data_IF_354962269933
#
_entry.id   IF_354962269933
#
_cell.length_a   1.000
_cell.length_b   1.000
_cell.length_c   1.000
_cell.angle_alpha   90.00
_cell.angle_beta   90.00
_cell.angle_gamma   90.00
#
_symmetry.space_group_name_H-M   'P 1'
#
loop_
_entity.id
_entity.type
_entity.pdbx_description
1 polymer ?
#
# COMPACT_ATOMS: atom_id res chain seq x y z
N UNK A 1 -8.67 -32.82 11.40
CA UNK A 1 -7.75 -32.05 10.04
C UNK A 1 -8.11 -31.40 9.61
N UNK A 2 -9.87 -31.63 9.68
CA UNK A 2 -10.69 -30.65 8.22
C UNK A 2 -10.81 -29.10 9.28
N UNK A 3 -11.40 -29.21 10.48
CA UNK A 3 -11.46 -27.19 11.19
C UNK A 3 -10.06 -26.90 10.80
N UNK A 4 -8.52 -27.11 11.01
CA UNK A 4 -7.89 -26.30 10.24
C UNK A 4 -7.28 -25.86 9.72
N UNK A 5 -8.06 -26.38 8.00
CA UNK A 5 -8.27 -26.03 6.58
C UNK A 5 -9.00 -24.74 6.49
N UNK A 6 -10.39 -24.32 7.69
CA UNK A 6 -11.14 -23.37 7.78
C UNK A 6 -10.68 -22.29 8.04
N UNK A 7 -9.42 -22.01 9.03
CA UNK A 7 -9.20 -20.78 9.49
C UNK A 7 -8.52 -19.55 9.00
N UNK A 8 -9.01 -18.67 8.55
CA UNK A 8 -8.79 -17.84 7.39
C UNK A 8 -7.22 -17.14 7.55
N UNK A 9 -6.19 -17.15 8.92
CA UNK A 9 -5.21 -17.07 9.15
C UNK A 9 -4.49 -18.28 8.35
N UNK A 10 -4.69 -19.43 8.30
CA UNK A 10 -4.34 -20.65 7.48
C UNK A 10 -4.67 -20.47 6.00
N UNK A 11 -5.53 -20.08 5.42
CA UNK A 11 -5.57 -19.34 4.22
C UNK A 11 -4.46 -18.16 3.90
N UNK A 12 -4.32 -17.64 4.85
CA UNK A 12 -3.78 -16.28 3.99
C UNK A 12 -2.51 -17.01 4.29
N UNK A 13 -1.49 -17.72 5.11
CA UNK A 13 -0.28 -18.31 5.44
C UNK A 13 0.11 -18.99 3.97
N UNK A 14 -0.95 -19.68 3.53
CA UNK A 14 -1.16 -20.68 1.92
C UNK A 14 -0.99 -20.01 1.35
N UNK A 15 -1.77 -18.59 0.97
CA UNK A 15 -1.64 -17.68 -0.21
C UNK A 15 -0.28 -16.69 -0.10
N UNK A 16 0.32 -16.58 0.76
CA UNK A 16 1.55 -16.33 0.77
C UNK A 16 2.47 -16.71 0.49
N UNK A 17 2.54 -18.61 0.60
CA UNK A 17 3.34 -19.29 0.76
C UNK A 17 3.91 -19.53 -0.96
N UNK A 18 2.27 -19.27 -1.78
CA UNK A 18 2.52 -19.28 -3.14
C UNK A 18 2.87 -18.39 -3.61
N UNK A 19 2.93 -16.87 -3.03
CA UNK A 19 3.16 -15.67 -3.74
C UNK A 19 4.31 -15.45 -3.85
N UNK A 20 5.63 -16.53 -2.79
CA UNK A 20 6.60 -15.95 -2.55
C UNK A 20 7.42 -16.59 -3.62
N UNK A 21 7.18 -17.39 -4.14
CA UNK A 21 7.62 -18.37 -5.14
C UNK A 21 8.04 -18.13 -6.36
N UNK A 22 7.49 -16.73 -6.37
CA UNK A 22 7.88 -15.78 -7.73
C UNK A 22 8.14 -14.66 -7.79
N UNK A 23 9.27 -14.65 -6.46
CA UNK A 23 10.71 -13.69 -6.13
C UNK A 23 11.68 -14.22 -6.25
N UNK A 24 12.83 -13.56 -6.66
CA UNK A 24 13.93 -13.82 -6.50
C UNK A 24 14.26 -14.29 -4.85
N UNK A 25 15.28 -15.15 -5.13
CA UNK A 25 15.78 -16.28 -3.63
C UNK A 25 16.19 -14.89 -2.80
N UNK A 26 16.98 -13.52 -2.84
CA UNK A 26 17.31 -12.31 -2.34
C UNK A 26 16.66 -11.01 -2.18
N UNK A 27 15.50 -11.30 -2.55
CA UNK A 27 14.58 -10.22 -2.25
C UNK A 27 13.72 -9.77 -0.81
N UNK A 28 13.73 -8.97 -0.42
CA UNK A 28 13.74 -8.63 0.68
C UNK A 28 12.16 -9.03 1.23
N UNK A 29 11.69 -8.50 -0.15
CA UNK A 29 9.90 -9.03 0.07
C UNK A 29 9.98 -10.38 0.08
N UNK A 30 10.59 -11.01 -0.24
CA UNK A 30 10.29 -12.83 -0.22
C UNK A 30 10.73 -12.81 1.33
N UNK A 31 12.22 -12.63 1.89
CA UNK A 31 12.31 -12.77 3.27
C UNK A 31 11.12 -12.59 4.30
N UNK A 32 10.48 -11.21 4.18
CA UNK A 32 9.30 -10.65 4.75
C UNK A 32 8.38 -11.80 4.48
N UNK A 33 7.95 -11.85 3.62
CA UNK A 33 6.61 -12.77 2.78
C UNK A 33 6.99 -14.10 3.71
N UNK A 34 7.97 -14.93 3.65
CA UNK A 34 8.47 -16.33 4.47
C UNK A 34 7.71 -16.30 5.85
N UNK A 35 8.77 -14.97 6.50
CA UNK A 35 8.68 -14.73 7.97
C UNK A 35 6.77 -14.67 7.84
N UNK A 36 6.45 -13.79 7.90
CA UNK A 36 4.79 -13.28 7.65
C UNK A 36 3.99 -14.74 7.71
N UNK A 37 4.75 -15.83 6.65
CA UNK A 37 3.51 -17.04 6.29
C UNK A 37 3.57 -18.05 7.83
N UNK A 38 5.06 -18.11 8.49
CA UNK A 38 5.60 -19.07 9.25
C UNK A 38 4.63 -18.27 10.57
N UNK A 39 4.43 -17.14 10.63
CA UNK A 39 3.83 -16.58 11.77
C UNK A 39 2.69 -16.72 11.95
N UNK A 40 1.97 -16.20 10.46
CA UNK A 40 0.57 -16.69 10.62
C UNK A 40 0.31 -18.11 10.32
N UNK A 41 0.90 -19.45 10.15
CA UNK A 41 0.74 -20.57 10.67
C UNK A 41 0.80 -21.36 11.99
N UNK A 42 1.72 -20.32 12.32
CA UNK A 42 1.80 -20.28 14.14
C UNK A 42 0.32 -20.00 14.97
N UNK A 43 0.04 -18.86 14.64
CA UNK A 43 -0.86 -18.31 15.38
C UNK A 43 -2.36 -19.20 14.91
N UNK A 44 -2.74 -19.65 13.53
CA UNK A 44 -3.84 -20.42 12.87
C UNK A 44 -3.41 -21.49 14.08
N UNK A 45 -2.44 -22.53 14.38
CA UNK A 45 -1.97 -23.44 15.07
C UNK A 45 -2.15 -23.27 16.57
N UNK A 46 -1.97 -21.98 16.90
CA UNK A 46 -2.84 -22.09 18.35
C UNK A 46 -4.14 -21.68 18.60
N UNK A 47 -4.78 -20.83 17.87
CA UNK A 47 -6.21 -20.84 17.50
C UNK A 47 -6.91 -21.85 17.47
N UNK A 48 -6.46 -23.01 16.86
CA UNK A 48 -6.89 -24.19 16.58
C UNK A 48 -6.93 -24.80 18.04
N UNK A 49 -5.53 -24.83 18.66
CA UNK A 49 -5.46 -25.63 20.19
C UNK A 49 -6.45 -24.90 21.10
N UNK A 50 -6.43 -23.50 21.11
CA UNK A 50 -7.17 -22.59 22.04
C UNK A 50 -9.23 -23.50 21.88
N UNK A 51 -8.98 -23.62 20.48
CA UNK A 51 -11.16 -24.10 20.22
C UNK A 51 -11.06 -24.90 20.65
N UNK A 52 -10.05 -25.80 19.99
CA UNK A 52 -10.53 -27.55 20.53
C UNK A 52 -10.63 -27.70 22.31
N UNK A 53 -9.55 -26.98 22.98
CA UNK A 53 -9.51 -26.63 24.23
C UNK A 53 -11.10 -26.48 25.11
N UNK A 54 -11.68 -25.18 24.72
CA UNK A 54 -12.58 -24.57 24.97
C UNK A 54 -13.84 -25.55 24.92
N UNK A 55 -13.50 -25.58 23.64
CA UNK A 55 -15.15 -26.85 23.18
C UNK A 55 -14.98 -28.16 24.36
N UNK A 56 -13.66 -29.21 24.66
CA UNK A 56 -13.91 -29.75 25.23
C UNK A 56 -14.06 -29.00 26.77
N UNK A 57 -13.37 -28.48 27.32
CA UNK A 57 -13.28 -27.81 28.64
C UNK A 57 -14.49 -27.42 29.06
N UNK A 58 -15.14 -26.47 28.19
CA UNK A 58 -16.19 -25.56 28.50
C UNK A 58 -17.65 -26.07 28.27
N UNK A 59 -17.59 -25.71 26.61
CA UNK A 59 -18.71 -25.81 26.13
C UNK A 59 -19.27 -27.16 26.40
N UNK A 60 -18.90 -28.13 26.52
CA UNK A 60 -19.14 -29.63 26.15
C UNK A 60 -20.52 -29.48 27.50
N UNK A 61 -19.57 -29.10 28.47
CA UNK A 61 -19.97 -29.41 29.90
C UNK A 61 -21.58 -28.29 29.91
N UNK A 62 -21.12 -27.13 29.72
CA UNK A 62 -21.93 -25.92 29.93
C UNK A 62 -23.42 -26.54 29.15
N UNK A 63 -23.06 -27.14 27.64
CA UNK A 63 -24.61 -27.48 27.01
C UNK A 63 -24.99 -28.57 27.49
N UNK A 64 -24.60 -29.56 28.43
CA UNK A 64 -25.33 -30.58 28.85
C UNK A 64 -25.71 -30.08 30.17
N UNK A 65 -25.35 -29.50 30.95
CA UNK A 65 -26.32 -28.38 31.82
C UNK A 65 -27.17 -27.58 31.70
N UNK A 66 -27.41 -26.80 30.42
CA UNK A 66 -28.28 -25.87 29.64
C UNK A 66 -29.32 -26.77 28.88
N UNK A 67 -28.90 -28.02 28.10
CA UNK A 67 -29.74 -29.02 27.57
C UNK A 67 -30.36 -30.51 28.33
N UNK A 68 -29.95 -30.57 29.74
CA UNK A 68 -30.05 -31.80 30.33
C UNK A 68 -30.96 -31.29 31.65
N UNK A 69 -29.73 -30.67 32.42
CA UNK A 69 -29.84 -30.57 34.11
C UNK A 69 -31.36 -29.61 34.37
N UNK A 70 -30.98 -28.25 33.50
CA UNK A 70 -31.70 -27.03 33.70
C UNK A 70 -33.31 -27.14 33.29
N UNK A 71 -33.43 -27.76 31.80
CA UNK A 71 -35.23 -27.80 31.51
C UNK A 71 -35.49 -29.17 32.20
N UNK A 72 -35.10 -30.66 33.06
CA UNK A 72 -35.61 -31.11 33.66
C UNK A 72 -36.08 -30.48 35.32
N UNK A 73 -35.54 -29.27 35.84
CA UNK A 73 -35.70 -29.06 36.65
C UNK A 73 -36.50 -28.29 36.90
N UNK A 74 -36.38 -27.58 35.46
CA UNK A 74 -37.89 -26.12 35.44
C UNK A 74 -39.30 -27.16 34.69
N UNK A 75 -39.04 -28.48 34.82
CA UNK A 75 -40.52 -28.92 34.23
C UNK A 75 -41.03 -29.46 35.61
N UNK A 76 -40.03 -29.99 36.63
CA UNK A 76 -40.63 -30.30 37.95
C UNK A 76 -40.79 -28.97 39.07
N UNK A 77 -40.18 -28.13 38.47
CA UNK A 77 -40.98 -26.41 39.25
C UNK A 77 -42.21 -26.02 38.86
N UNK A 78 -42.61 -26.45 37.38
CA UNK A 78 -43.60 -26.27 36.82
C UNK A 78 -45.29 -27.28 37.34
N UNK A 79 -44.27 -28.75 37.14
CA UNK A 79 -45.27 -29.87 38.10
C UNK A 79 -45.33 -29.39 39.47
N UNK A 80 -44.70 -28.83 40.02
CA UNK A 80 -44.87 -29.09 41.58
C UNK A 80 -46.23 -28.07 42.21
N UNK A 81 -45.71 -26.51 41.39
CA UNK A 81 -46.45 -25.93 41.28
C UNK A 81 -48.52 -26.12 40.65
N UNK A 82 -48.06 -26.54 39.88
CA UNK A 82 -49.60 -27.19 39.12
C UNK A 82 -50.52 -27.96 40.23
N UNK A 83 -49.54 -29.13 40.57
CA UNK A 83 -49.92 -30.29 41.91
C UNK A 83 -50.64 -29.30 43.01
N UNK A 84 -49.63 -28.58 43.37
CA UNK A 84 -49.99 -27.87 44.65
C UNK A 84 -51.35 -26.88 44.62
N UNK A 85 -51.40 -26.30 43.46
CA UNK A 85 -52.87 -25.90 42.91
C UNK A 85 -54.02 -27.13 42.91
N UNK A 86 -53.91 -28.16 42.16
CA UNK A 86 -54.65 -29.13 42.36
C UNK A 86 -55.52 -29.62 43.34
N UNK A 87 -54.18 -29.75 44.05
CA UNK A 87 -54.44 -30.43 45.56
C UNK A 87 -54.89 -29.52 46.77
N UNK A 88 -54.84 -28.00 46.57
CA UNK A 88 -55.99 -27.12 47.31
C UNK A 88 -57.32 -26.91 46.82
N UNK A 89 -57.37 -27.20 45.38
CA UNK A 89 -58.82 -27.48 44.86
C UNK A 89 -59.20 -28.59 44.93
N UNK A 90 -58.56 -29.83 45.40
CA UNK A 90 -59.13 -30.88 46.00
C UNK A 90 -59.30 -30.58 47.26
N UNK A 91 -58.99 -30.13 48.30
CA UNK A 91 -59.02 -30.07 49.79
C UNK A 91 -59.96 -29.18 49.75
N UNK A 92 -60.16 -27.89 48.84
CA UNK A 92 -61.53 -27.00 49.34
C UNK A 92 -62.77 -27.65 48.80
N UNK A 93 -62.80 -28.29 47.96
CA UNK A 93 -63.93 -29.37 47.54
C UNK A 93 -64.24 -29.96 48.56
N UNK A 94 -63.60 -31.26 48.86
CA UNK A 94 -63.78 -32.13 49.95
C UNK A 94 -64.17 -31.16 51.47
N UNK A 95 -63.27 -30.56 51.79
CA UNK A 95 -64.20 -29.23 52.86
C UNK A 95 -65.07 -28.89 52.80
N UNK A 96 -65.49 -28.39 51.85
CA UNK A 96 -67.16 -27.70 51.38
C UNK A 96 -68.07 -28.83 51.21
N UNK A 97 -68.09 -29.88 51.54
CA UNK A 97 -68.99 -31.29 50.85
C UNK A 97 -69.83 -31.37 51.91
N UNK A 98 -71.00 -31.24 52.01
CA UNK A 98 -72.37 -31.99 52.77
C UNK A 98 -72.90 -32.75 52.26
N UNK A 99 -72.69 -33.79 51.45
CA UNK A 99 -73.37 -34.53 50.73
C UNK A 99 -73.13 -35.77 51.38
N UNK A 100 -73.72 -36.83 51.10
CA UNK A 100 -74.00 -38.37 51.71
C UNK A 100 -72.32 -38.56 51.90
N UNK A 101 -72.20 -39.53 52.70
CA UNK A 101 -70.83 -39.97 53.51
C UNK A 101 -69.69 -40.88 52.36
N UNK A 102 -70.49 -41.51 51.43
CA UNK A 102 -69.88 -42.11 50.65
C UNK A 102 -69.60 -40.81 49.38
N UNK A 103 -70.07 -40.41 49.56
CA UNK A 103 -69.06 -38.70 48.18
C UNK A 103 -68.17 -38.15 49.04
N UNK A 104 -67.91 -37.84 50.47
CA UNK A 104 -67.07 -37.50 51.54
C UNK A 104 -65.91 -38.40 51.45
N UNK A 105 -66.23 -39.78 51.50
CA UNK A 105 -64.95 -40.59 51.44
C UNK A 105 -63.97 -40.56 50.15
N UNK A 106 -65.59 -41.06 49.43
CA UNK A 106 -64.57 -40.37 47.87
C UNK A 106 -63.39 -39.27 47.53
N UNK A 107 -64.25 -38.08 47.70
CA UNK A 107 -63.69 -36.75 47.68
C UNK A 107 -62.50 -36.65 49.19
N UNK A 108 -61.83 -37.75 49.66
CA UNK A 108 -61.12 -37.53 50.54
C UNK A 108 -60.10 -38.33 50.24
N UNK A 109 -60.36 -39.43 49.17
CA UNK A 109 -59.13 -40.54 48.39
C UNK A 109 -58.87 -39.88 47.71
N UNK A 110 -59.46 -38.52 47.26
CA UNK A 110 -58.71 -37.25 46.21
C UNK A 110 -58.17 -36.85 46.37
N UNK A 111 -58.16 -36.45 47.80
CA UNK A 111 -57.34 -35.15 48.27
C UNK A 111 -55.81 -36.12 48.57
N UNK A 112 -56.17 -37.31 49.48
CA UNK A 112 -54.72 -37.98 49.69
C UNK A 112 -54.43 -38.82 48.09
N UNK A 113 -54.77 -39.10 46.97
CA UNK A 113 -54.09 -39.24 46.16
C UNK A 113 -53.14 -37.68 45.45
N UNK A 114 -53.98 -36.92 45.55
CA UNK A 114 -53.45 -35.66 45.08
C UNK A 114 -52.51 -35.41 46.08
N UNK A 115 -52.65 -35.67 46.82
CA UNK A 115 -51.39 -35.38 48.13
C UNK A 115 -49.93 -36.26 47.96
N UNK A 116 -50.41 -37.51 47.55
CA UNK A 116 -49.30 -38.40 47.48
C UNK A 116 -48.67 -37.70 46.26
N UNK A 117 -48.93 -37.52 44.82
CA UNK A 117 -48.67 -36.68 43.97
C UNK A 117 -47.85 -35.98 44.13
N UNK A 118 -48.17 -34.86 44.87
CA UNK A 118 -47.58 -33.71 45.35
C UNK A 118 -46.21 -34.05 46.05
N UNK A 119 -46.49 -34.71 47.23
CA UNK A 119 -45.20 -35.49 47.54
C UNK A 119 -44.00 -36.14 47.09
N UNK A 120 -44.64 -36.78 46.07
CA UNK A 120 -43.36 -37.39 45.09
C UNK A 120 -42.82 -36.19 43.87
N UNK A 121 -43.35 -35.69 43.48
CA UNK A 121 -42.83 -34.26 42.90
C UNK A 121 -42.28 -33.42 43.39
N UNK A 122 -42.87 -32.96 45.13
CA UNK A 122 -41.48 -32.88 45.91
C UNK A 122 -40.47 -33.11 46.05
N UNK A 123 -40.25 -34.04 46.45
CA UNK A 123 -39.07 -34.94 47.00
C UNK A 123 -38.30 -34.77 45.13
N UNK A 124 -39.10 -35.54 44.24
CA UNK A 124 -37.92 -35.14 43.17
C UNK A 124 -37.77 -34.23 42.64
N UNK A 125 -38.28 -33.15 42.84
CA UNK A 125 -37.91 -31.57 42.55
C UNK A 125 -36.82 -31.18 43.52
N UNK A 126 -36.92 -31.82 44.59
CA UNK A 126 -36.03 -31.40 45.75
C UNK A 126 -34.71 -31.82 45.81
N UNK A 127 -34.59 -33.29 45.52
CA UNK A 127 -33.27 -33.97 44.80
C UNK A 127 -33.01 -33.41 43.46
N UNK A 128 -33.58 -32.70 43.01
CA UNK A 128 -32.64 -31.88 41.45
C UNK A 128 -32.23 -30.70 42.07
N UNK A 129 -32.65 -29.77 43.17
CA UNK A 129 -31.73 -29.01 43.15
C UNK A 129 -30.54 -29.02 44.29
N UNK A 130 -31.08 -30.02 45.18
CA UNK A 130 -29.73 -30.75 46.00
C UNK A 130 -28.36 -31.11 45.16
N UNK A 131 -28.96 -31.81 43.99
CA UNK A 131 -27.99 -32.41 42.95
C UNK A 131 -27.33 -30.90 42.38
N UNK A 132 -28.16 -30.48 42.02
CA UNK A 132 -27.41 -28.68 41.18
C UNK A 132 -26.37 -28.24 42.14
N UNK A 133 -27.01 -27.52 43.29
CA UNK A 133 -26.58 -26.78 44.21
C UNK A 133 -25.74 -27.27 44.54
N UNK A 134 -25.01 -28.80 44.54
CA UNK A 134 -24.02 -29.76 44.38
C UNK A 134 -22.60 -29.31 43.38
N UNK A 135 -22.72 -29.00 42.68
CA UNK A 135 -22.39 -28.98 41.44
C UNK A 135 -22.20 -27.17 41.14
N UNK A 136 -22.73 -26.42 41.67
CA UNK A 136 -22.81 -24.57 41.63
C UNK A 136 -21.47 -24.57 41.30
N UNK A 137 -20.18 -24.94 42.12
CA UNK A 137 -18.55 -24.34 42.04
C UNK A 137 -18.13 -24.87 40.77
N UNK A 138 -18.74 -26.23 40.64
CA UNK A 138 -17.91 -26.94 39.03
C UNK A 138 -18.46 -25.63 37.74
N UNK A 139 -19.91 -25.24 37.74
CA UNK A 139 -20.12 -24.63 36.81
C UNK A 139 -19.31 -22.81 36.83
N UNK A 140 -19.12 -22.59 38.10
CA UNK A 140 -19.02 -21.74 38.27
C UNK A 140 -17.25 -21.36 37.65
N UNK A 141 -16.36 -22.67 37.71
CA UNK A 141 -15.24 -23.20 37.18
C UNK A 141 -15.15 -23.41 35.82
N UNK A 142 -16.34 -23.79 34.98
CA UNK A 142 -15.94 -23.74 33.88
C UNK A 142 -16.41 -22.41 33.06
N UNK A 143 -16.84 -20.69 33.52
CA UNK A 143 -16.65 -19.73 33.54
C UNK A 143 -15.31 -19.15 33.57
N UNK A 144 -14.77 -19.34 34.49
CA UNK A 144 -13.12 -18.76 35.45
C UNK A 144 -12.68 -20.02 34.33
N UNK A 145 -12.46 -20.94 33.91
CA UNK A 145 -11.86 -22.01 32.82
C UNK A 145 -11.46 -20.83 31.37
N UNK A 146 -12.70 -20.67 30.88
CA UNK A 146 -13.33 -19.93 30.07
C UNK A 146 -12.08 -18.63 29.76
N UNK A 147 -11.96 -18.02 30.68
CA UNK A 147 -11.51 -16.41 31.20
C UNK A 147 -10.07 -17.07 30.89
N UNK A 148 -9.62 -17.95 31.60
CA UNK A 148 -8.01 -18.59 31.44
C UNK A 148 -7.59 -18.97 30.36
N UNK A 149 -8.37 -19.48 29.42
CA UNK A 149 -7.84 -20.27 28.37
C UNK A 149 -8.00 -19.12 27.34
N UNK A 150 -8.58 -18.13 27.16
CA UNK A 150 -8.90 -17.16 26.60
C UNK A 150 -7.68 -15.92 26.60
N UNK A 151 -7.09 -15.94 28.10
CA UNK A 151 -6.12 -15.39 28.39
C UNK A 151 -4.17 -15.94 28.24
N UNK A 152 -4.61 -17.54 28.18
CA UNK A 152 -3.10 -17.96 27.56
C UNK A 152 -3.50 -18.03 26.63
N UNK A 153 -4.28 -17.94 25.47
CA UNK A 153 -4.15 -17.98 23.96
C UNK A 153 -3.55 -16.69 23.57
N UNK A 154 -4.23 -15.47 24.05
CA UNK A 154 -3.70 -13.95 23.74
C UNK A 154 -2.19 -14.08 24.21
N UNK A 155 -2.48 -14.48 25.54
CA UNK A 155 -0.63 -14.27 26.10
C UNK A 155 0.62 -15.10 24.97
N UNK A 156 0.18 -16.13 24.47
CA UNK A 156 1.54 -16.77 23.35
C UNK A 156 1.31 -16.26 22.38
N UNK A 157 0.42 -15.57 22.02
CA UNK A 157 0.02 -14.99 20.68
C UNK A 157 0.84 -13.62 20.24
N UNK A 158 0.57 -13.15 21.84
CA UNK A 158 1.06 -11.72 21.43
C UNK A 158 2.69 -11.86 21.69
N UNK A 159 3.35 -12.72 22.53
CA UNK A 159 4.42 -12.99 22.84
C UNK A 159 5.17 -13.35 21.65
N UNK A 160 4.78 -14.19 21.03
CA UNK A 160 5.20 -14.77 19.53
C UNK A 160 5.15 -13.55 18.37
N UNK A 161 4.34 -12.62 18.46
CA UNK A 161 4.00 -11.81 17.34
C UNK A 161 4.70 -10.72 18.32
N UNK A 162 5.25 -9.93 19.03
CA UNK A 162 6.13 -9.16 19.29
C UNK A 162 7.67 -9.62 18.97
N UNK A 163 7.94 -10.75 19.59
CA UNK A 163 9.50 -11.26 19.35
C UNK A 163 9.73 -11.01 17.66
N UNK A 164 8.80 -11.77 16.81
CA UNK A 164 9.15 -12.01 15.76
C UNK A 164 9.05 -10.67 14.90
N UNK A 165 7.89 -9.80 15.21
CA UNK A 165 7.88 -8.35 14.77
C UNK A 165 8.95 -7.42 14.87
N UNK A 166 9.48 -7.92 16.07
CA UNK A 166 11.20 -7.15 16.01
C UNK A 166 12.06 -7.86 14.99
N UNK A 167 12.31 -8.93 15.22
CA UNK A 167 13.41 -9.68 14.77
C UNK A 167 12.87 -9.66 12.58
N UNK A 168 12.15 -9.01 12.28
CA UNK A 168 11.20 -8.44 11.14
C UNK A 168 12.07 -7.17 10.71
N UNK A 169 11.48 -6.37 11.70
CA UNK A 169 11.98 -4.72 12.12
C UNK A 169 13.65 -4.62 11.52
N UNK A 170 14.43 -5.50 12.35
CA UNK A 170 15.51 -5.44 12.76
C UNK A 170 16.61 -6.02 11.55
N UNK A 171 16.18 -7.09 10.77
CA UNK A 171 16.27 -7.66 9.02
C UNK A 171 16.24 -6.57 8.28
N UNK A 172 15.21 -5.66 8.29
CA UNK A 172 14.79 -4.88 7.22
C UNK A 172 16.14 -3.73 7.48
N UNK A 173 15.94 -3.06 8.64
CA UNK A 173 17.17 -1.81 9.37
C UNK A 173 18.46 -2.40 9.04
N UNK A 174 19.40 -3.61 8.71
CA UNK A 174 20.07 -3.90 8.39
C UNK A 174 20.87 -4.00 7.02
N UNK A 175 20.16 -4.06 6.06
CA UNK A 175 20.35 -4.06 4.79
C UNK A 175 20.33 -2.71 4.48
N UNK A 176 20.01 -1.52 4.94
CA UNK A 176 20.23 -0.23 4.26
C UNK A 176 21.17 0.51 5.44
N UNK A 177 22.02 0.96 5.05
CA UNK A 177 22.97 2.34 6.23
C UNK A 177 21.80 3.55 5.80
N UNK A 178 21.13 3.37 7.43
CA UNK A 178 20.35 4.76 7.65
C UNK A 178 20.79 6.02 6.61
N UNK A 179 20.38 6.44 5.48
CA UNK A 179 19.99 8.01 5.01
C UNK A 179 18.45 7.67 5.24
N UNK A 180 17.89 8.43 5.53
CA UNK A 180 16.68 9.08 5.18
C UNK A 180 16.45 9.25 3.59
N UNK A 181 16.34 8.08 2.90
CA UNK A 181 15.70 8.30 1.54
C UNK A 181 14.37 8.68 1.40
N UNK A 182 14.04 9.79 1.50
CA UNK A 182 12.60 9.90 0.45
C UNK A 182 13.08 9.35 -0.43
N UNK A 183 12.60 8.08 -0.97
CA UNK A 183 12.69 7.83 -2.11
C UNK A 183 13.42 8.92 -3.56
N UNK A 184 14.40 8.74 -4.04
CA UNK A 184 15.41 9.43 -4.78
C UNK A 184 14.78 10.45 -6.07
N UNK A 185 13.49 9.87 -6.14
CA UNK A 185 12.82 10.47 -6.84
C UNK A 185 13.24 11.77 -7.72
N UNK A 186 13.73 11.99 -9.14
CA UNK A 186 13.98 12.90 -9.83
C UNK A 186 12.93 13.30 -10.86
N UNK A 187 12.69 12.59 -11.39
CA UNK A 187 11.11 12.90 -12.73
C UNK A 187 9.77 13.28 -11.33
N UNK A 188 8.89 14.21 -11.69
CA UNK A 188 7.97 15.11 -11.59
C UNK A 188 8.56 16.26 -9.95
N UNK A 189 9.62 15.84 -9.51
CA UNK A 189 10.10 16.88 -8.90
C UNK A 189 11.05 18.27 -9.16
N UNK A 190 10.60 19.36 -8.29
CA UNK A 190 11.27 20.15 -8.44
C UNK A 190 12.76 20.40 -8.74
N UNK A 191 13.78 20.91 -9.70
CA UNK A 191 14.87 20.76 -9.99
C UNK A 191 16.01 21.38 -8.94
N UNK A 192 15.76 22.09 -8.02
CA UNK A 192 16.34 22.20 -7.20
C UNK A 192 16.42 21.42 -6.43
N UNK A 193 15.32 20.98 -5.74
CA UNK A 193 15.37 19.87 -4.14
C UNK A 193 15.54 18.39 -5.01
N UNK A 194 15.90 18.38 -6.09
CA UNK A 194 16.53 17.50 -5.79
C UNK A 194 18.12 16.92 -6.80
N UNK A 195 18.61 18.49 -6.99
CA UNK A 195 20.04 19.02 -6.92
C UNK A 195 20.85 18.73 -5.42
N UNK A 196 20.06 19.54 -4.67
CA UNK A 196 20.19 19.99 -3.56
C UNK A 196 20.75 18.83 -2.55
N UNK A 197 19.52 17.53 -3.19
CA UNK A 197 19.57 16.12 -1.76
C UNK A 197 20.88 15.39 -2.50
N UNK A 198 21.52 15.72 -3.63
CA UNK A 198 22.74 15.22 -4.63
C UNK A 198 23.39 15.18 -4.21
N UNK A 199 23.76 16.65 -3.65
CA UNK A 199 25.06 17.36 -3.84
C UNK A 199 25.63 17.85 -5.82
N UNK A 200 24.55 17.69 -6.02
CA UNK A 200 24.95 17.68 -7.60
C UNK A 200 24.86 19.20 -8.34
N UNK A 201 25.44 19.78 -9.26
CA UNK A 201 25.28 20.84 -10.09
C UNK A 201 24.59 20.26 -11.47
N UNK A 202 24.36 19.17 -11.98
CA UNK A 202 23.75 18.82 -13.26
C UNK A 202 22.70 17.80 -12.97
N UNK A 203 21.58 17.79 -13.08
CA UNK A 203 20.62 17.00 -12.83
C UNK A 203 20.77 15.10 -13.45
N UNK A 204 21.07 14.26 -12.39
CA UNK A 204 21.27 12.61 -13.18
C UNK A 204 20.50 12.47 -14.17
N UNK A 205 19.03 12.87 -14.61
CA UNK A 205 18.35 11.83 -15.53
C UNK A 205 19.41 12.98 -17.28
N UNK A 206 19.69 14.34 -16.91
CA UNK A 206 20.30 15.18 -18.02
C UNK A 206 21.92 14.53 -18.25
N UNK A 207 22.59 14.04 -16.77
CA UNK A 207 23.88 14.00 -17.08
C UNK A 207 24.23 12.45 -17.73
N UNK A 208 23.45 11.54 -17.47
CA UNK A 208 23.50 10.15 -17.97
C UNK A 208 22.97 9.95 -18.91
N UNK A 209 22.16 10.58 -19.28
CA UNK A 209 21.19 10.42 -20.70
C UNK A 209 22.16 11.45 -21.69
N UNK A 210 22.46 12.17 -21.54
CA UNK A 210 23.48 13.06 -22.22
C UNK A 210 25.28 12.23 -22.36
N UNK A 211 25.48 11.76 -21.43
CA UNK A 211 26.68 10.87 -21.26
C UNK A 211 26.17 9.48 -22.31
N UNK A 212 25.17 9.07 -22.28
CA UNK A 212 25.43 7.56 -23.26
C UNK A 212 24.96 8.12 -24.38
N UNK A 213 23.70 8.86 -24.88
CA UNK A 213 24.05 9.27 -26.26
C UNK A 213 25.27 10.13 -26.24
N UNK A 214 25.99 11.07 -26.00
CA UNK A 214 27.56 11.10 -26.32
C UNK A 214 28.56 10.07 -27.28
N UNK A 215 28.18 9.00 -26.33
CA UNK A 215 29.09 7.74 -26.65
C UNK A 215 28.57 7.21 -28.03
N UNK A 216 27.15 6.93 -28.10
CA UNK A 216 26.76 6.02 -28.92
C UNK A 216 25.31 6.57 -30.06
N UNK A 217 25.05 7.46 -29.47
CA UNK A 217 23.58 8.04 -30.31
C UNK A 217 23.91 9.75 -31.37
N UNK A 218 25.42 10.17 -31.15
CA UNK A 218 25.40 11.44 -32.43
C UNK A 218 24.90 10.97 -33.38
N UNK A 219 25.34 10.02 -34.08
CA UNK A 219 25.17 9.54 -35.18
C UNK A 219 23.74 8.75 -35.54
N UNK A 220 22.57 8.62 -34.58
CA UNK A 220 21.34 7.89 -34.70
C UNK A 220 20.34 8.82 -35.43
N UNK A 221 20.20 8.11 -36.66
CA UNK A 221 19.28 9.03 -37.23
C UNK A 221 18.19 9.30 -36.74
N UNK A 222 17.36 10.75 -36.63
CA UNK A 222 15.92 10.69 -36.02
C UNK A 222 16.00 10.81 -34.85
N UNK A 223 16.82 11.04 -33.75
CA UNK A 223 17.50 11.16 -32.50
C UNK A 223 17.01 12.05 -31.46
N UNK A 224 15.53 12.17 -30.64
CA UNK A 224 14.60 12.61 -30.16
C UNK A 224 13.09 12.63 -31.05
N UNK A 225 13.63 12.83 -32.73
CA UNK A 225 12.24 12.58 -33.35
C UNK A 225 11.48 11.48 -33.30
N UNK A 226 12.28 10.07 -33.14
CA UNK A 226 11.58 8.85 -33.31
C UNK A 226 11.28 8.70 -32.04
N UNK A 227 10.16 7.75 -31.96
CA UNK A 227 9.85 7.01 -30.47
C UNK A 227 10.54 5.63 -29.91
N UNK A 228 10.91 5.18 -28.72
CA UNK A 228 11.26 4.13 -29.04
C UNK A 228 9.94 3.22 -27.90
N UNK A 229 10.21 2.24 -27.94
CA UNK A 229 9.64 1.29 -26.67
C UNK A 229 9.33 1.53 -25.85
N UNK A 230 8.37 2.65 -25.02
CA UNK A 230 7.24 2.83 -24.38
C UNK A 230 7.86 2.24 -22.51
N UNK A 231 8.07 0.81 -22.84
CA UNK A 231 8.69 -0.22 -21.75
C UNK A 231 9.86 0.15 -21.60
N UNK A 232 10.56 0.51 -22.51
CA UNK A 232 11.82 0.77 -22.16
C UNK A 232 12.26 1.88 -21.76
N UNK A 233 11.46 2.80 -22.02
CA UNK A 233 11.70 4.47 -21.34
C UNK A 233 10.95 4.39 -20.25
N UNK A 234 10.34 3.08 -19.99
CA UNK A 234 9.50 3.43 -18.38
C UNK A 234 10.80 2.66 -17.53
N UNK A 235 11.24 1.81 -17.77
CA UNK A 235 12.35 1.28 -17.59
C UNK A 235 13.84 1.77 -16.99
N UNK A 236 14.31 2.49 -18.04
CA UNK A 236 15.20 3.57 -17.51
C UNK A 236 15.05 4.68 -16.78
N UNK A 237 13.49 5.46 -16.93
CA UNK A 237 13.47 6.24 -15.88
C UNK A 237 13.59 5.48 -14.75
N UNK A 238 13.16 4.80 -14.34
CA UNK A 238 12.66 4.10 -12.93
C UNK A 238 14.20 3.68 -12.37
N UNK A 239 15.61 3.28 -13.38
CA UNK A 239 16.66 3.26 -13.20
C UNK A 239 17.31 4.63 -12.78
N UNK A 240 17.08 5.46 -13.69
CA UNK A 240 17.18 6.64 -13.25
C UNK A 240 16.81 7.41 -11.78
N UNK A 241 15.66 7.36 -11.23
CA UNK A 241 14.85 7.90 -10.09
C UNK A 241 15.66 7.37 -9.19
N UNK A 242 16.20 5.80 -9.42
CA UNK A 242 17.10 4.87 -8.06
C UNK A 242 18.27 5.18 -8.27
N UNK A 243 18.95 5.78 -8.99
CA UNK A 243 19.84 6.85 -9.06
C UNK A 243 21.26 5.19 -9.70
N UNK A 244 20.49 4.38 -9.78
CA UNK A 244 21.63 3.20 -10.68
C UNK A 244 21.39 2.40 -11.60
N UNK A 245 21.47 3.46 -12.56
CA UNK A 245 21.55 3.70 -14.69
C UNK A 245 23.04 2.70 -14.65
N UNK A 246 22.50 1.45 -15.32
CA UNK A 246 23.88 0.80 -15.74
C UNK A 246 23.76 1.27 -17.71
N UNK A 247 24.70 2.12 -17.77
CA UNK A 247 24.86 2.81 -19.11
C UNK A 247 24.98 2.05 -20.56
N UNK A 248 25.77 0.45 -19.92
CA UNK A 248 26.23 -0.28 -21.10
C UNK A 248 24.45 -0.94 -21.70
N UNK A 249 23.90 -1.52 -20.07
CA UNK A 249 22.24 -2.00 -20.68
C UNK A 249 21.63 -0.86 -21.48
N UNK A 250 21.74 0.07 -21.12
CA UNK A 250 20.61 1.11 -22.14
C UNK A 250 21.09 1.72 -23.44
N UNK A 251 22.58 2.01 -23.45
CA UNK A 251 23.44 1.89 -24.96
C UNK A 251 23.06 2.18 -26.10
N UNK A 252 22.32 0.42 -25.98
CA UNK A 252 21.84 -0.06 -27.88
C UNK A 252 20.67 0.62 -28.31
N UNK A 253 19.80 1.40 -27.37
CA UNK A 253 18.71 1.79 -28.10
C UNK A 253 19.03 3.34 -27.32
N UNK A 254 19.86 4.36 -27.99
CA UNK A 254 19.84 5.84 -28.46
C UNK A 254 18.26 6.30 -28.26
N UNK A 255 16.88 5.99 -28.95
CA UNK A 255 15.72 6.72 -29.05
C UNK A 255 15.48 6.19 -27.37
N UNK A 256 15.36 5.09 -26.86
CA UNK A 256 14.97 5.04 -25.42
C UNK A 256 15.30 5.79 -24.56
N UNK A 257 16.55 6.05 -24.48
CA UNK A 257 17.65 7.41 -23.94
C UNK A 257 16.93 8.05 -24.04
N UNK A 258 16.98 9.08 -25.41
CA UNK A 258 16.44 10.47 -25.92
C UNK A 258 15.18 10.49 -25.08
N UNK A 259 13.90 9.20 -25.61
CA UNK A 259 12.94 9.53 -24.78
C UNK A 259 12.89 9.68 -23.43
N UNK A 260 13.56 8.62 -22.40
CA UNK A 260 13.53 9.26 -21.13
C UNK A 260 14.19 10.51 -20.76
N UNK A 261 15.31 10.95 -21.45
CA UNK A 261 15.60 12.59 -21.43
C UNK A 261 14.21 13.71 -21.51
N UNK A 262 13.98 13.47 -22.65
CA UNK A 262 12.80 14.19 -23.20
C UNK A 262 11.41 13.87 -21.82
N UNK A 263 11.38 12.59 -21.54
CA UNK A 263 10.39 12.91 -20.36
C UNK A 263 10.41 13.53 -19.01
N UNK A 264 12.22 13.54 -18.91
CA UNK A 264 12.33 14.53 -17.29
C UNK A 264 12.70 15.65 -17.66
N UNK A 265 12.60 16.56 -18.51
CA UNK A 265 12.39 17.84 -19.21
C UNK A 265 10.70 18.28 -18.87
N UNK A 266 10.41 17.51 -19.98
CA UNK A 266 8.60 17.81 -19.76
C UNK A 266 7.87 17.35 -18.33
N UNK A 267 8.25 16.20 -17.45
CA UNK A 267 7.51 16.13 -15.95
C UNK A 267 8.16 17.10 -15.07
N UNK A 268 9.37 17.99 -15.24
CA UNK A 268 9.24 19.41 -14.41
C UNK A 268 8.25 19.65 -13.87
N UNK A 269 7.71 20.37 -12.29
CA UNK A 269 6.82 21.19 -12.19
C UNK A 269 6.86 22.37 -13.12
N UNK A 270 8.33 22.65 -13.17
CA UNK A 270 8.67 24.38 -14.03
C UNK A 270 9.19 23.78 -15.29
N UNK A 271 9.20 24.97 -16.23
CA UNK A 271 10.42 24.30 -17.32
C UNK A 271 11.56 25.12 -17.07
N UNK A 272 12.72 24.02 -17.44
CA UNK A 272 13.87 24.29 -16.91
C UNK A 272 14.07 25.67 -17.66
N UNK A 273 13.75 26.58 -18.28
CA UNK A 273 14.06 28.30 -19.12
C UNK A 273 12.51 29.01 -18.02
N UNK A 274 12.09 28.68 -17.25
CA UNK A 274 10.73 29.17 -15.72
C UNK A 274 9.84 29.73 -16.61
N UNK A 275 8.70 29.51 -15.66
CA UNK A 275 7.61 30.23 -16.07
C UNK A 275 7.37 32.04 -16.42
N UNK A 276 8.96 32.56 -15.12
CA UNK A 276 8.87 34.05 -15.02
C UNK A 276 9.52 34.46 -16.18
N UNK A 277 10.61 33.83 -17.23
CA UNK A 277 10.95 34.32 -18.15
C UNK A 277 10.74 34.42 -19.47
N UNK A 278 9.52 33.68 -19.45
CA UNK A 278 8.65 33.02 -20.40
C UNK A 278 8.22 33.92 -21.34
N UNK A 279 7.92 35.62 -21.35
CA UNK A 279 7.53 36.28 -22.35
C UNK A 279 9.02 36.96 -22.98
N UNK A 280 10.23 36.79 -21.90
CA UNK A 280 11.44 37.64 -21.86
C UNK A 280 12.25 36.95 -22.94
N UNK A 281 12.22 35.46 -23.23
CA UNK A 281 12.32 34.71 -24.29
C UNK A 281 12.20 34.50 -25.59
N UNK A 282 10.80 35.39 -26.11
CA UNK A 282 9.80 35.68 -27.27
C UNK A 282 10.18 36.73 -27.76
N UNK A 283 10.81 37.98 -26.86
CA UNK A 283 10.63 39.39 -26.43
C UNK A 283 12.23 39.19 -27.51
N UNK A 284 12.71 38.11 -26.69
CA UNK A 284 14.56 38.40 -27.24
C UNK A 284 14.31 37.51 -28.43
N UNK A 285 13.90 36.78 -28.95
CA UNK A 285 14.41 36.14 -30.48
C UNK A 285 13.30 36.57 -31.45
N UNK A 286 12.27 37.63 -30.65
CA UNK A 286 11.63 38.39 -31.39
C UNK A 286 12.44 39.37 -32.38
N UNK A 287 13.82 40.14 -32.13
CA UNK A 287 14.61 40.85 -32.62
C UNK A 287 14.86 40.24 -34.12
N UNK A 288 15.39 41.31 -34.90
CA UNK A 288 15.81 41.42 -36.13
C UNK A 288 17.02 40.92 -36.72
N UNK A 289 18.09 42.33 -35.40
CA UNK A 289 19.12 41.77 -35.82
C UNK A 289 19.70 40.89 -34.92
N UNK A 290 20.38 40.15 -35.34
CA UNK A 290 21.55 38.66 -35.31
C UNK A 290 22.26 39.15 -34.01
N UNK A 291 23.09 40.06 -34.15
CA UNK A 291 23.81 40.54 -32.84
C UNK A 291 22.95 40.82 -31.74
N UNK A 292 21.98 41.37 -31.84
CA UNK A 292 21.18 42.49 -30.60
C UNK A 292 20.13 41.08 -30.50
N UNK A 293 19.82 40.54 -31.24
CA UNK A 293 19.20 39.07 -30.74
C UNK A 293 19.87 38.43 -29.76
N UNK A 294 21.36 37.99 -30.25
CA UNK A 294 22.06 37.58 -29.15
C UNK A 294 22.57 37.88 -28.00
N UNK A 295 22.01 39.62 -27.93
CA UNK A 295 22.78 40.01 -26.77
C UNK A 295 21.51 39.78 -25.75
N UNK A 296 20.21 40.45 -26.04
CA UNK A 296 19.26 39.77 -25.39
C UNK A 296 18.65 38.68 -24.84
N UNK A 297 19.24 37.81 -25.73
CA UNK A 297 19.55 36.19 -25.08
C UNK A 297 20.37 36.12 -23.86
N UNK A 298 21.09 36.49 -23.73
CA UNK A 298 22.12 36.51 -23.47
C UNK A 298 21.88 37.21 -22.03
N UNK A 299 20.89 38.03 -22.32
CA UNK A 299 20.48 38.70 -21.12
C UNK A 299 19.58 38.27 -20.26
N UNK A 300 18.44 37.60 -21.04
CA UNK A 300 17.77 36.52 -20.57
C UNK A 300 18.44 35.46 -19.57
N UNK A 301 19.47 34.97 -20.58
CA UNK A 301 20.02 33.92 -20.03
C UNK A 301 20.99 34.27 -18.70
N UNK A 302 21.54 35.33 -18.19
CA UNK A 302 21.74 35.83 -16.88
C UNK A 302 20.89 36.21 -15.88
N UNK A 303 19.45 35.94 -16.26
CA UNK A 303 18.42 36.07 -15.50
C UNK A 303 17.70 34.66 -14.65
N UNK A 304 18.25 33.78 -15.07
CA UNK A 304 18.02 32.30 -15.40
C UNK A 304 18.72 31.99 -13.67
N UNK A 305 17.70 31.25 -12.93
CA UNK A 305 18.13 30.64 -11.48
C UNK A 305 19.51 29.62 -12.19
N UNK A 306 20.40 29.44 -11.23
CA UNK A 306 22.42 29.06 -11.42
C UNK A 306 21.70 27.94 -11.77
N UNK A 307 21.16 26.74 -10.81
CA UNK A 307 20.79 25.97 -11.52
C UNK A 307 20.31 25.14 -12.76
N UNK A 308 18.95 25.90 -13.18
CA UNK A 308 18.71 25.88 -14.27
C UNK A 308 19.78 26.18 -15.40
N UNK A 309 20.33 27.19 -15.13
CA UNK A 309 21.42 28.00 -16.26
C UNK A 309 22.44 27.00 -16.10
N UNK A 310 22.89 26.47 -15.55
CA UNK A 310 24.12 25.12 -15.58
C UNK A 310 23.18 23.96 -16.35
N UNK A 311 22.12 23.26 -16.06
CA UNK A 311 21.24 22.28 -16.48
C UNK A 311 21.38 22.60 -18.18
N UNK A 312 20.34 23.64 -18.38
CA UNK A 312 20.16 23.87 -19.92
C UNK A 312 21.67 24.32 -20.64
N UNK A 313 22.40 25.04 -20.24
CA UNK A 313 24.06 25.10 -20.82
C UNK A 313 24.22 23.76 -21.41
N UNK A 314 24.45 23.04 -19.94
CA UNK A 314 24.91 21.83 -20.10
C UNK A 314 24.31 20.56 -21.44
N UNK A 315 22.71 20.43 -21.52
CA UNK A 315 21.68 20.01 -22.44
C UNK A 315 22.33 20.89 -23.63
N UNK A 316 22.19 22.56 -23.79
CA UNK A 316 22.32 23.16 -25.21
C UNK A 316 23.67 22.81 -25.94
N UNK A 317 24.78 22.57 -24.97
CA UNK A 317 25.95 22.56 -25.33
C UNK A 317 25.84 21.13 -26.06
N UNK A 318 25.18 20.00 -25.74
CA UNK A 318 25.25 18.65 -26.03
C UNK A 318 24.55 18.97 -27.47
N UNK A 319 23.24 19.27 -27.37
CA UNK A 319 22.47 19.82 -28.90
C UNK A 319 23.42 20.32 -30.12
N UNK A 320 23.93 21.47 -29.59
CA UNK A 320 24.96 21.98 -30.68
C UNK A 320 25.83 20.61 -31.15
N UNK A 321 26.14 19.95 -30.18
CA UNK A 321 27.31 18.95 -30.87
C UNK A 321 26.81 17.84 -31.59
N UNK A 322 25.23 17.39 -31.41
CA UNK A 322 24.73 16.89 -32.20
C UNK A 322 24.20 17.16 -33.57
N UNK A 323 23.96 18.62 -33.27
CA UNK A 323 23.65 19.37 -34.53
C UNK A 323 24.96 19.24 -35.63
N UNK A 324 26.05 19.46 -35.14
CA UNK A 324 27.01 19.48 -36.15
C UNK A 324 27.19 17.96 -36.54
N UNK A 325 26.99 16.98 -36.28
CA UNK A 325 26.65 15.54 -37.25
C UNK A 325 25.47 15.22 -38.00
N UNK A 326 24.12 16.51 -38.32
CA UNK A 326 23.38 16.70 -38.97
C UNK A 326 23.32 16.06 -40.41
N UNK A 327 24.72 15.63 -41.06
CA UNK A 327 24.91 15.28 -42.37
C UNK A 327 24.24 13.80 -42.13
N UNK A 328 24.21 13.22 -40.92
CA UNK A 328 24.20 11.45 -40.65
C UNK A 328 22.91 11.52 -39.95
N UNK A 329 23.08 12.20 -38.56
CA UNK A 329 21.59 12.05 -37.82
C UNK A 329 20.20 12.86 -38.48
N UNK A 330 20.32 13.45 -39.48
CA UNK A 330 19.82 14.13 -40.39
C UNK A 330 18.88 15.29 -38.84
N UNK A 331 19.56 15.66 -37.88
CA UNK A 331 19.14 16.38 -37.24
C UNK A 331 19.44 18.10 -37.36
N UNK A 332 18.86 18.93 -37.26
CA UNK A 332 18.98 20.25 -37.73
C UNK A 332 19.01 20.73 -36.33
N UNK A 333 19.46 22.01 -36.14
CA UNK A 333 19.13 22.97 -35.06
C UNK A 333 17.89 23.18 -35.14
N UNK A 334 17.19 23.22 -36.26
CA UNK A 334 15.18 23.56 -36.24
C UNK A 334 14.96 22.11 -35.99
N UNK A 335 15.14 21.32 -36.42
CA UNK A 335 15.08 19.73 -36.43
C UNK A 335 14.72 19.47 -34.84
N UNK A 336 15.51 19.73 -34.31
CA UNK A 336 16.16 19.73 -33.00
C UNK A 336 14.86 20.48 -31.77
N UNK A 337 15.27 21.61 -32.20
CA UNK A 337 14.40 23.07 -31.68
C UNK A 337 12.54 22.29 -31.40
N UNK A 338 12.42 22.18 -32.81
CA UNK A 338 10.74 21.77 -33.09
C UNK A 338 10.42 19.72 -32.05
N UNK A 339 11.34 19.55 -31.71
CA UNK A 339 11.08 18.32 -30.65
C UNK A 339 11.52 18.64 -29.40
N UNK A 340 12.68 19.34 -28.85
CA UNK A 340 12.64 19.27 -27.63
C UNK A 340 11.89 20.98 -27.16
N UNK A 341 11.53 21.78 -27.67
CA UNK A 341 11.03 23.22 -27.31
C UNK A 341 10.32 22.69 -26.41
N UNK A 342 8.95 22.16 -26.76
CA UNK A 342 7.87 22.00 -25.68
C UNK A 342 8.19 21.00 -24.80
N UNK A 343 9.43 21.09 -24.36
CA UNK A 343 9.75 20.11 -23.04
C UNK A 343 11.05 20.77 -22.18
N UNK A 344 11.44 21.93 -23.06
CA UNK A 344 12.23 23.05 -22.18
C UNK A 344 11.69 24.19 -22.13
N UNK A 345 10.47 25.05 -22.91
CA UNK A 345 9.37 25.85 -22.44
C UNK A 345 7.80 25.84 -22.90
N UNK A 346 7.54 25.80 -22.08
CA UNK A 346 6.35 25.90 -22.20
C UNK A 346 5.49 27.09 -21.06
N UNK A 347 4.17 27.78 -21.29
CA UNK A 347 3.64 28.74 -20.73
C UNK A 347 3.02 28.38 -19.22
N UNK A 348 2.56 29.58 -17.95
CA UNK A 348 2.18 28.74 -17.32
C UNK A 348 0.94 28.43 -16.95
N UNK A 349 0.16 27.15 -17.12
CA UNK A 349 -0.96 26.94 -17.35
C UNK A 349 -2.24 27.24 -16.21
N UNK A 350 -2.98 28.23 -16.07
CA UNK A 350 -4.11 28.60 -14.90
C UNK A 350 -5.20 27.55 -15.28
N UNK A 351 -5.57 26.57 -14.79
CA UNK A 351 -6.75 25.69 -14.80
C UNK A 351 -6.49 24.55 -15.34
N UNK A 352 -7.13 23.18 -15.74
CA UNK A 352 -7.53 21.94 -15.89
C UNK A 352 -7.42 21.90 -17.25
N UNK A 353 -6.58 22.82 -18.19
CA UNK A 353 -6.66 22.19 -19.37
C UNK A 353 -5.51 21.22 -19.70
N UNK A 354 -5.52 20.38 -20.38
CA UNK A 354 -4.60 18.95 -20.08
C UNK A 354 -2.95 19.69 -21.18
N UNK A 355 -1.76 19.10 -20.21
CA UNK A 355 -0.90 19.16 -21.13
C UNK A 355 -0.60 19.05 -22.63
N UNK A 356 -1.21 17.93 -23.00
CA UNK A 356 -1.91 17.38 -24.30
C UNK A 356 -2.13 17.85 -25.44
N UNK A 357 -3.09 19.23 -25.28
CA UNK A 357 -3.74 19.98 -26.37
C UNK A 357 -2.96 21.33 -26.50
N UNK A 358 -1.79 21.74 -25.97
CA UNK A 358 -0.72 22.81 -26.40
C UNK A 358 0.30 22.18 -27.27
N UNK A 359 1.06 21.74 -27.25
CA UNK A 359 1.69 21.16 -27.99
C UNK A 359 1.56 21.74 -30.05
N UNK A 360 0.67 21.97 -30.21
CA UNK A 360 0.11 22.05 -31.61
C UNK A 360 0.11 23.44 -31.96
N UNK A 361 -0.12 24.65 -31.22
CA UNK A 361 -0.18 26.38 -31.10
C UNK A 361 1.49 27.00 -30.65
N UNK A 362 1.75 26.60 -29.50
CA UNK A 362 3.09 27.36 -28.88
C UNK A 362 3.86 26.66 -29.34
N UNK A 363 4.50 25.52 -30.35
CA UNK A 363 5.22 24.89 -30.26
C UNK A 363 6.13 25.22 -31.63
N UNK A 364 5.66 26.16 -32.50
CA UNK A 364 6.47 26.88 -33.72
C UNK A 364 7.12 28.39 -33.15
N UNK A 365 6.64 28.78 -32.20
CA UNK A 365 6.93 29.88 -31.72
C UNK A 365 8.24 29.61 -31.02
N UNK A 366 8.33 28.57 -30.33
CA UNK A 366 9.41 27.97 -29.16
C UNK A 366 10.35 28.02 -29.93
N UNK A 367 10.01 27.15 -31.47
CA UNK A 367 11.23 27.08 -32.27
C UNK A 367 12.31 28.36 -32.41
N UNK A 368 11.63 29.20 -32.38
CA UNK A 368 12.57 30.64 -32.37
C UNK A 368 13.46 30.85 -31.82
N UNK A 369 13.27 30.47 -30.20
CA UNK A 369 13.91 30.81 -29.57
C UNK A 369 14.77 29.83 -28.84
N UNK A 370 14.72 28.24 -29.32
CA UNK A 370 15.62 27.48 -28.63
C UNK A 370 16.60 27.07 -30.13
N UNK A 371 16.23 27.34 -31.15
CA UNK A 371 16.90 27.27 -32.13
C UNK A 371 18.52 27.94 -32.27
N UNK A 372 18.47 29.55 -32.38
CA UNK A 372 19.58 30.59 -31.79
C UNK A 372 20.47 30.04 -31.02
N UNK A 373 19.46 29.28 -29.76
CA UNK A 373 20.36 28.79 -28.58
C UNK A 373 21.48 27.41 -28.90
N UNK A 374 20.64 26.89 -29.59
CA UNK A 374 21.45 25.55 -30.35
C UNK A 374 22.74 26.41 -31.07
N UNK A 375 22.27 27.09 -32.50
CA UNK A 375 22.92 27.52 -33.50
C UNK A 375 24.17 27.92 -33.09
N UNK A 376 24.30 28.83 -32.08
CA UNK A 376 25.11 29.92 -31.65
C UNK A 376 25.45 29.77 -29.86
N UNK A 377 25.61 28.18 -29.79
CA UNK A 377 25.90 27.73 -28.44
C UNK A 377 26.94 28.16 -27.60
N UNK A 378 28.27 28.42 -28.50
CA UNK A 378 29.79 28.69 -28.51
C UNK A 378 29.81 30.21 -28.20
N UNK A 379 28.76 30.82 -29.21
CA UNK A 379 29.09 32.69 -28.85
C UNK A 379 28.23 32.70 -27.22
N UNK A 380 26.78 31.97 -27.02
CA UNK A 380 25.99 32.31 -25.48
C UNK A 380 26.64 31.72 -24.32
N UNK A 381 27.16 30.82 -24.56
CA UNK A 381 27.83 29.69 -23.67
C UNK A 381 29.33 29.52 -23.32
N UNK A 382 30.23 30.98 -23.56
CA UNK A 382 31.60 30.88 -23.89
C UNK A 382 32.73 29.56 -22.87
N UNK A 383 32.24 29.68 -22.00
CA UNK A 383 32.15 29.12 -20.12
C UNK A 383 32.69 27.60 -20.93
N UNK A 384 32.13 26.65 -21.37
CA UNK A 384 31.61 25.33 -21.86
C UNK A 384 32.61 24.62 -22.38
N UNK A 385 34.00 25.39 -23.03
CA UNK A 385 34.56 24.43 -24.36
C UNK A 385 35.37 23.56 -23.98
N UNK A 386 35.39 22.99 -22.67
CA UNK A 386 35.90 22.00 -22.17
C UNK A 386 35.60 20.99 -21.01
N UNK A 387 34.06 20.94 -20.56
CA UNK A 387 33.16 20.38 -20.21
C UNK A 387 31.89 18.95 -20.35
N UNK A 388 32.37 18.37 -21.49
CA UNK A 388 31.79 17.41 -22.20
C UNK A 388 32.17 16.00 -22.29
N UNK A 389 33.69 16.34 -21.70
CA UNK A 389 34.43 15.25 -21.97
C UNK A 389 35.25 14.68 -20.43
N UNK A 390 34.44 15.28 -19.72
CA UNK A 390 35.03 14.33 -17.69
C UNK A 390 33.72 13.86 -17.51
#
# INVERSE_FOLDING_TARGET
LDRKKKLPLMMLSVSMAESFKDFDGDSSIRKVLEMCCFMQNFLARTLADFEMKLEKAVLVPLNKLSEEDLPEILKNKKQFAKLTTDWNNARVRSQASTGPQAKQDGLREDVEEAWKRLESIKDQYSADLYHFATKEDEYASYFIRLLELQAEYHKVSYEFLEKNIIELKESHTHTEPQMSSSEKKVFGEPLLSHLESCGRKIAVPIEECVSMLLRTGLREEGLFRLAAAASVVKKLKSCLDSGTVDQNEFSYDPHAVAGALKCYLRELPEPLMTFELYTDWFKAAAEKETDEKLKQLRTVLQKLPTENYNNLRYLVQFLSHLSEQQAVNRMTPSNIAIVLGPNLLWPRCEGETSLLDMASASSVQVVTVIEPLIQYSKILFPEGTGTLHK
#
